data_IF_971989959978
#
_entry.id   IF_971989959978
#
_cell.length_a   1.000
_cell.length_b   1.000
_cell.length_c   1.000
_cell.angle_alpha   90.00
_cell.angle_beta   90.00
_cell.angle_gamma   90.00
#
_symmetry.space_group_name_H-M   'P 1'
#
loop_
_entity.id
_entity.type
_entity.pdbx_description
1 polymer ?
#
# COMPACT_ATOMS: atom_id res chain seq x y z
N UNK A 1 6.54 56.26 53.83
CA UNK A 1 5.72 55.83 52.74
C UNK A 1 6.08 54.10 52.45
N UNK A 2 5.06 53.83 52.19
CA UNK A 2 5.31 52.16 51.91
C UNK A 2 6.59 51.08 51.78
N UNK A 3 6.92 50.04 51.37
CA UNK A 3 6.11 49.32 51.57
C UNK A 3 6.43 48.26 52.80
N UNK A 4 5.51 47.52 53.36
CA UNK A 4 6.12 46.00 53.76
C UNK A 4 4.95 45.04 54.24
N UNK A 5 5.26 43.40 53.85
CA UNK A 5 4.96 42.11 54.82
C UNK A 5 4.39 42.83 56.00
N UNK A 6 2.73 42.11 56.27
CA UNK A 6 3.16 41.20 57.49
C UNK A 6 2.37 39.50 57.12
N UNK A 7 3.14 38.93 58.36
CA UNK A 7 2.79 37.86 58.42
C UNK A 7 1.76 37.64 59.48
N UNK A 8 0.81 36.13 59.98
CA UNK A 8 0.50 36.53 61.35
C UNK A 8 1.05 34.43 61.48
N UNK A 9 1.45 34.27 62.46
CA UNK A 9 1.85 32.91 63.08
C UNK A 9 0.56 32.44 64.14
N UNK A 10 -0.13 31.33 63.95
CA UNK A 10 -0.57 31.14 65.79
C UNK A 10 0.35 29.61 66.11
N UNK A 11 1.03 29.25 66.85
CA UNK A 11 1.14 27.99 66.97
C UNK A 11 0.34 27.43 68.61
N UNK A 12 0.29 26.18 68.32
CA UNK A 12 0.06 25.23 69.47
C UNK A 12 0.06 23.72 69.63
N UNK A 13 0.27 22.88 70.05
CA UNK A 13 1.35 22.62 71.03
C UNK A 13 1.35 20.94 70.78
N UNK A 14 2.55 20.36 71.00
CA UNK A 14 2.96 19.00 71.14
C UNK A 14 3.17 18.79 72.42
N UNK A 15 2.47 18.04 73.34
CA UNK A 15 2.90 17.87 74.79
C UNK A 15 3.50 16.19 74.67
N UNK A 16 4.56 16.18 75.75
CA UNK A 16 5.70 15.12 75.04
C UNK A 16 5.31 14.49 76.59
N UNK A 17 4.56 13.21 77.01
CA UNK A 17 5.42 12.06 77.58
C UNK A 17 4.78 11.80 79.27
N UNK A 18 4.62 10.28 80.17
CA UNK A 18 5.87 9.96 80.60
C UNK A 18 6.41 8.50 80.15
N UNK A 19 7.41 8.10 80.07
CA UNK A 19 7.91 6.75 80.03
C UNK A 19 7.41 5.90 80.93
N UNK A 20 7.02 4.61 81.39
CA UNK A 20 7.32 4.09 82.26
C UNK A 20 7.47 2.37 81.89
N UNK A 21 8.87 2.25 82.51
CA UNK A 21 9.57 0.87 82.03
C UNK A 21 8.37 -0.86 82.90
N UNK A 22 9.16 -1.55 81.41
CA UNK A 22 8.03 -2.72 82.20
C UNK A 22 9.02 -4.19 81.35
N UNK A 23 10.08 -4.82 81.52
CA UNK A 23 10.86 -6.49 80.97
C UNK A 23 10.46 -6.28 79.80
N UNK A 24 11.56 -6.20 79.77
CA UNK A 24 12.50 -6.77 78.71
C UNK A 24 13.11 -8.52 78.29
N UNK A 25 12.46 -9.38 79.03
CA UNK A 25 12.57 -10.93 78.74
C UNK A 25 11.54 -11.57 78.01
N UNK A 26 10.76 -11.09 77.85
CA UNK A 26 9.01 -12.18 77.25
C UNK A 26 9.51 -11.61 75.98
N UNK A 27 9.91 -10.29 75.50
CA UNK A 27 9.54 -9.87 73.71
C UNK A 27 10.46 -10.44 73.38
N UNK A 28 11.76 -10.91 73.95
CA UNK A 28 13.09 -11.25 73.38
C UNK A 28 12.72 -12.80 73.07
N UNK A 29 12.25 -13.65 74.00
CA UNK A 29 11.85 -15.25 73.99
C UNK A 29 10.61 -15.19 72.65
N UNK A 30 9.76 -14.54 72.65
CA UNK A 30 8.91 -14.29 72.03
C UNK A 30 9.08 -14.40 70.04
N UNK A 31 9.89 -13.56 70.22
CA UNK A 31 10.80 -13.23 68.84
C UNK A 31 11.49 -14.24 68.37
N UNK A 32 12.70 -15.11 69.00
CA UNK A 32 13.23 -16.07 69.17
C UNK A 32 12.19 -17.37 68.62
N UNK A 33 11.22 -17.47 69.60
CA UNK A 33 10.42 -19.06 69.18
C UNK A 33 9.70 -18.70 67.74
N UNK A 34 9.01 -17.40 67.21
CA UNK A 34 8.98 -17.05 66.37
C UNK A 34 9.69 -17.10 65.19
N UNK A 35 10.86 -16.85 65.33
CA UNK A 35 12.49 -17.07 63.94
C UNK A 35 12.44 -18.42 63.88
N UNK A 36 12.40 -18.90 64.84
CA UNK A 36 12.93 -20.63 65.18
C UNK A 36 11.63 -20.91 64.26
N UNK A 37 10.16 -20.90 64.93
CA UNK A 37 8.98 -21.64 64.09
C UNK A 37 9.09 -21.09 62.88
N UNK A 38 9.40 -19.78 62.29
CA UNK A 38 9.58 -19.55 60.94
C UNK A 38 10.42 -20.42 60.36
N UNK A 39 11.76 -20.66 60.50
CA UNK A 39 12.97 -21.76 60.61
C UNK A 39 12.26 -22.82 59.85
N UNK A 40 11.57 -23.18 60.78
CA UNK A 40 11.33 -24.94 61.16
C UNK A 40 10.21 -24.99 60.01
N UNK A 41 9.36 -24.38 59.91
CA UNK A 41 8.18 -24.09 58.69
C UNK A 41 8.97 -24.38 57.49
N UNK A 42 9.77 -23.41 57.40
CA UNK A 42 10.77 -23.08 55.69
C UNK A 42 11.45 -24.38 55.75
N UNK A 43 12.19 -25.61 56.69
CA UNK A 43 12.72 -26.61 56.30
C UNK A 43 12.14 -27.86 56.17
N UNK A 44 10.38 -27.80 56.94
CA UNK A 44 9.61 -28.96 57.07
C UNK A 44 8.51 -29.25 56.14
N UNK A 45 7.98 -27.85 55.42
CA UNK A 45 7.66 -27.80 54.28
C UNK A 45 8.53 -27.52 53.13
N UNK A 46 8.59 -28.82 52.79
CA UNK A 46 9.41 -28.98 51.85
C UNK A 46 9.02 -28.23 50.65
N UNK A 47 9.51 -27.04 50.41
CA UNK A 47 9.85 -26.29 49.25
C UNK A 47 10.31 -26.35 48.18
N UNK A 48 9.28 -27.45 47.08
CA UNK A 48 9.65 -27.33 46.19
C UNK A 48 9.35 -25.90 45.58
N UNK A 49 10.77 -25.46 45.42
CA UNK A 49 10.59 -24.29 44.71
C UNK A 49 9.53 -24.67 43.73
N UNK A 50 8.41 -23.65 43.45
CA UNK A 50 7.77 -23.64 42.21
C UNK A 50 8.97 -23.63 41.38
N UNK A 51 9.07 -24.77 40.41
CA UNK A 51 10.06 -24.52 39.16
C UNK A 51 9.49 -23.44 38.34
N UNK A 52 9.98 -22.44 38.42
CA UNK A 52 9.56 -21.95 37.05
C UNK A 52 9.64 -22.44 36.26
N UNK A 53 8.79 -23.20 35.95
CA UNK A 53 8.21 -23.77 34.79
C UNK A 53 8.84 -22.55 33.86
N UNK A 54 10.14 -22.81 33.24
CA UNK A 54 10.69 -21.81 32.08
C UNK A 54 9.90 -21.42 31.26
N UNK A 55 8.86 -20.55 31.12
CA UNK A 55 7.67 -20.55 30.31
C UNK A 55 9.06 -20.49 29.20
N UNK A 56 8.66 -21.49 28.07
CA UNK A 56 9.36 -21.68 27.01
C UNK A 56 9.12 -19.72 26.19
N UNK A 57 10.13 -19.41 26.03
CA UNK A 57 9.90 -18.22 25.57
C UNK A 57 9.16 -18.56 24.23
N UNK A 58 8.06 -17.70 24.33
CA UNK A 58 7.13 -17.75 22.74
C UNK A 58 7.80 -17.43 21.59
N UNK A 59 7.82 -18.24 21.06
CA UNK A 59 8.65 -17.47 19.37
C UNK A 59 7.85 -16.02 18.68
N UNK A 60 8.07 -15.39 18.08
CA UNK A 60 7.14 -14.67 17.32
C UNK A 60 6.33 -15.20 16.20
N UNK A 61 7.09 -16.61 15.69
CA UNK A 61 6.25 -17.72 15.12
C UNK A 61 5.36 -18.43 15.65
N UNK A 62 5.60 -18.60 16.87
CA UNK A 62 4.05 -19.02 17.91
C UNK A 62 3.16 -18.50 18.18
N UNK A 63 3.30 -16.99 18.12
CA UNK A 63 2.42 -16.61 18.58
C UNK A 63 1.85 -16.05 17.18
N UNK A 64 2.61 -15.51 16.00
CA UNK A 64 1.64 -15.86 14.67
C UNK A 64 0.56 -16.88 14.08
N UNK A 65 1.23 -17.96 14.65
CA UNK A 65 0.30 -18.92 14.34
C UNK A 65 -0.69 -18.85 15.30
N UNK A 66 -0.66 -18.52 16.62
CA UNK A 66 -1.43 -18.87 17.70
C UNK A 66 -2.99 -17.58 17.17
N UNK A 67 -2.23 -15.98 16.64
CA UNK A 67 -2.91 -14.92 15.98
C UNK A 67 -4.05 -15.76 14.88
N UNK A 68 -2.87 -16.37 13.42
CA UNK A 68 -3.36 -16.48 12.61
C UNK A 68 -4.55 -17.97 12.95
N UNK A 69 -4.22 -18.65 14.07
CA UNK A 69 -5.61 -20.13 14.42
C UNK A 69 -6.66 -19.04 14.76
N UNK A 70 -6.66 -18.15 15.71
CA UNK A 70 -7.85 -17.35 16.27
C UNK A 70 -8.85 -16.48 15.49
N UNK A 71 -8.08 -15.88 14.90
CA UNK A 71 -8.74 -14.60 14.05
C UNK A 71 -8.54 -14.87 12.69
N UNK A 72 -7.98 -15.66 12.02
CA UNK A 72 -8.20 -16.05 10.42
C UNK A 72 -9.44 -17.07 10.36
N UNK A 73 -10.58 -16.80 11.40
CA UNK A 73 -12.07 -16.95 10.98
C UNK A 73 -12.29 -16.24 11.04
N UNK A 74 -11.99 -14.92 11.62
CA UNK A 74 -12.89 -13.50 11.23
C UNK A 74 -12.63 -12.89 10.16
N UNK A 75 -11.96 -13.24 9.37
CA UNK A 75 -11.70 -12.89 7.77
C UNK A 75 -10.30 -12.74 7.35
N UNK A 76 -10.42 -12.35 6.45
CA UNK A 76 -8.51 -12.11 5.19
C UNK A 76 -7.82 -11.54 6.21
N UNK A 77 -7.08 -11.94 6.30
CA UNK A 77 -5.74 -11.32 7.16
C UNK A 77 -4.99 -10.20 6.08
N UNK A 78 -4.36 -9.01 6.40
CA UNK A 78 -3.91 -8.12 6.12
C UNK A 78 -2.68 -9.01 5.24
N UNK A 79 -2.11 -8.13 4.02
CA UNK A 79 -0.42 -8.65 3.33
C UNK A 79 0.56 -8.81 4.47
N UNK A 80 1.26 -9.76 5.43
CA UNK A 80 1.75 -9.26 6.56
C UNK A 80 2.81 -10.08 5.74
N UNK A 81 4.16 -10.13 5.76
CA UNK A 81 5.02 -10.74 5.21
C UNK A 81 5.13 -12.12 6.30
N UNK A 82 5.93 -13.06 5.71
CA UNK A 82 6.21 -14.83 7.08
C UNK A 82 7.30 -13.79 8.23
N UNK A 83 6.81 -14.56 8.94
CA UNK A 83 8.03 -13.92 10.41
C UNK A 83 9.33 -14.34 9.89
N UNK A 84 10.00 -13.45 10.44
CA UNK A 84 11.49 -13.47 10.46
C UNK A 84 12.09 -12.91 12.46
N UNK A 85 13.38 -13.68 12.34
CA UNK A 85 13.86 -13.73 13.56
C UNK A 85 14.36 -12.45 13.37
N UNK A 86 14.99 -11.91 12.63
CA UNK A 86 16.48 -10.72 12.20
C UNK A 86 15.21 -9.38 11.71
N UNK A 87 13.96 -9.51 12.00
CA UNK A 87 12.83 -8.64 11.18
C UNK A 87 13.57 -6.97 12.08
N UNK A 88 13.71 -6.38 10.59
CA UNK A 88 13.90 -4.53 11.56
C UNK A 88 12.80 -4.08 11.40
N UNK A 89 12.21 -3.68 12.09
CA UNK A 89 10.85 -2.65 12.10
C UNK A 89 11.17 -1.44 11.36
N UNK A 90 9.90 -1.06 10.83
CA UNK A 90 9.54 0.16 9.86
C UNK A 90 9.27 1.08 10.79
N UNK A 91 8.78 1.08 11.61
CA UNK A 91 8.77 1.96 12.32
C UNK A 91 9.34 2.24 13.64
N UNK A 92 10.54 2.86 14.24
CA UNK A 92 11.68 2.51 15.14
C UNK A 92 10.72 2.50 16.36
N UNK A 93 11.39 1.47 17.70
CA UNK A 93 11.05 1.78 18.40
C UNK A 93 10.96 2.56 19.40
N UNK A 94 9.94 3.16 20.23
CA UNK A 94 9.72 4.51 20.85
C UNK A 94 8.99 4.34 22.37
N UNK A 95 9.00 5.49 22.75
CA UNK A 95 8.43 5.28 24.19
C UNK A 95 7.06 5.70 23.50
N UNK A 96 5.91 5.25 24.18
CA UNK A 96 4.70 5.73 24.26
C UNK A 96 4.07 7.07 25.05
N UNK A 97 4.71 8.47 25.24
CA UNK A 97 4.70 9.22 26.03
C UNK A 97 3.97 10.42 25.40
N UNK A 98 3.46 10.41 24.05
CA UNK A 98 2.07 11.49 23.56
C UNK A 98 0.98 10.79 22.65
N UNK A 99 -0.21 10.63 23.46
CA UNK A 99 -0.89 9.44 22.93
C UNK A 99 -2.28 10.43 22.47
N UNK A 100 -2.95 10.19 21.75
CA UNK A 100 -3.78 11.31 21.47
C UNK A 100 -5.74 10.30 22.07
N UNK A 101 -6.33 11.58 22.77
CA UNK A 101 -7.51 11.29 23.55
C UNK A 101 -7.97 10.18 23.18
N UNK A 102 -8.39 10.43 21.80
CA UNK A 102 -9.39 8.42 21.63
C UNK A 102 -8.81 7.36 22.13
N UNK A 103 -7.00 7.66 22.66
CA UNK A 103 -6.45 6.22 22.75
C UNK A 103 -6.66 6.03 24.35
N UNK A 104 -7.50 6.93 25.23
CA UNK A 104 -7.51 7.46 26.56
C UNK A 104 -9.05 6.45 27.15
N UNK A 105 -9.80 5.70 25.63
CA UNK A 105 -11.22 5.72 25.87
C UNK A 105 -11.33 4.13 26.77
N UNK A 106 -10.75 3.38 26.78
CA UNK A 106 -10.05 2.17 27.89
C UNK A 106 -8.62 1.89 28.16
N UNK A 107 -8.32 0.95 29.31
CA UNK A 107 -7.44 0.60 29.44
C UNK A 107 -7.11 -0.40 28.84
N UNK A 108 -7.95 -1.24 27.88
CA UNK A 108 -7.09 -2.25 26.57
C UNK A 108 -6.75 -1.44 25.14
N UNK A 109 -7.32 -0.26 25.23
CA UNK A 109 -7.22 0.41 23.75
C UNK A 109 -5.72 1.13 24.41
N UNK A 110 -5.57 1.51 25.52
CA UNK A 110 -4.46 2.16 26.11
C UNK A 110 -2.98 1.47 25.39
N UNK A 111 -3.48 0.03 26.01
CA UNK A 111 -1.90 -1.30 26.10
C UNK A 111 -1.90 -1.41 24.75
N UNK A 112 -2.71 -1.61 24.14
CA UNK A 112 -2.38 -2.33 22.22
C UNK A 112 -1.97 -0.72 21.56
N UNK A 113 -2.10 0.36 21.91
CA UNK A 113 -1.53 1.61 21.36
C UNK A 113 -0.27 1.77 22.15
N UNK A 114 0.01 1.64 23.05
CA UNK A 114 1.45 1.81 23.62
C UNK A 114 2.30 0.80 23.38
N UNK A 115 1.64 -0.62 23.30
CA UNK A 115 2.47 -2.00 22.54
C UNK A 115 2.81 -2.08 21.15
N UNK A 116 1.75 -1.23 20.07
CA UNK A 116 1.93 -0.86 18.97
C UNK A 116 3.28 0.17 18.93
N UNK A 117 3.26 1.10 19.60
CA UNK A 117 4.30 2.85 19.24
C UNK A 117 6.08 1.78 19.78
N UNK A 118 5.46 0.74 21.19
CA UNK A 118 6.69 0.58 22.06
C UNK A 118 7.84 -0.99 21.45
N UNK A 119 6.82 -1.62 20.39
CA UNK A 119 7.10 -2.86 20.12
C UNK A 119 6.52 -3.25 18.28
N UNK A 120 6.93 -1.90 17.86
CA UNK A 120 6.75 -2.02 16.18
C UNK A 120 6.93 -3.76 15.72
N UNK A 121 8.38 -4.06 16.04
CA UNK A 121 8.82 -5.48 15.42
C UNK A 121 8.20 -6.40 15.67
N UNK A 122 7.14 -6.46 16.55
CA UNK A 122 6.28 -7.42 17.05
C UNK A 122 4.89 -7.58 16.12
N UNK A 123 4.62 -6.13 16.12
CA UNK A 123 3.35 -5.85 15.27
C UNK A 123 3.30 -5.62 14.21
N UNK A 124 4.32 -5.51 13.40
CA UNK A 124 4.73 -5.42 11.92
C UNK A 124 4.85 -6.74 11.44
N UNK A 125 4.64 -7.94 12.19
CA UNK A 125 4.81 -9.43 12.14
C UNK A 125 3.52 -10.02 11.96
N UNK A 126 2.53 -9.57 12.32
CA UNK A 126 1.49 -9.59 12.48
C UNK A 126 0.27 -9.07 11.76
N UNK A 127 -0.89 -10.16 11.11
CA UNK A 127 -1.48 -9.89 10.24
C UNK A 127 -3.01 -8.90 10.95
N UNK A 128 -3.66 -8.02 10.62
CA UNK A 128 -4.79 -7.97 11.13
C UNK A 128 -5.85 -8.66 10.50
N UNK A 129 -6.54 -9.14 11.44
CA UNK A 129 -7.61 -10.08 10.41
C UNK A 129 -9.66 -9.36 10.62
N UNK A 130 -9.28 -7.84 11.13
CA UNK A 130 -10.37 -7.50 10.96
C UNK A 130 -11.54 -6.92 9.90
N UNK A 131 -11.28 -7.50 8.87
CA UNK A 131 -11.43 -7.49 7.49
C UNK A 131 -11.52 -6.11 6.81
N UNK A 132 -10.67 -4.74 7.18
CA UNK A 132 -10.58 -3.46 6.63
C UNK A 132 -9.40 -3.49 5.87
N UNK A 133 -8.57 -4.77 5.81
CA UNK A 133 -7.52 -5.11 5.19
C UNK A 133 -6.93 -4.18 3.87
N UNK A 134 -8.20 -3.91 3.30
CA UNK A 134 -8.11 -3.04 1.45
C UNK A 134 -8.37 -1.53 2.14
N UNK A 135 -9.02 -1.19 3.27
CA UNK A 135 -9.08 0.65 3.63
C UNK A 135 -8.30 1.12 4.14
N UNK A 136 -8.01 2.35 3.87
CA UNK A 136 -6.71 3.10 4.84
C UNK A 136 -7.68 3.90 5.45
N UNK A 137 -7.42 4.93 6.53
CA UNK A 137 -7.56 5.84 7.27
C UNK A 137 -7.07 7.27 7.06
N UNK A 138 -7.62 8.40 7.73
CA UNK A 138 -7.19 9.68 7.20
C UNK A 138 -5.61 9.31 7.90
N UNK A 139 -4.68 8.97 8.55
CA UNK A 139 -3.38 8.17 8.78
C UNK A 139 -2.30 7.54 7.93
N UNK A 140 -3.12 6.59 7.32
CA UNK A 140 -2.70 6.28 5.94
C UNK A 140 -2.98 6.84 4.96
N UNK A 141 -3.49 7.89 4.88
CA UNK A 141 -3.85 8.49 3.60
C UNK A 141 -4.93 7.72 2.48
N UNK A 142 -5.59 6.86 3.09
CA UNK A 142 -6.87 6.02 2.28
C UNK A 142 -5.51 4.91 2.29
N UNK A 143 -4.69 4.21 2.16
CA UNK A 143 -3.60 3.35 1.68
C UNK A 143 -3.80 2.05 2.75
N UNK A 144 -4.28 0.74 2.68
CA UNK A 144 -4.24 -0.24 2.90
C UNK A 144 -3.43 -0.49 4.23
N UNK A 145 -3.69 -0.84 4.90
CA UNK A 145 -3.01 -1.50 6.16
C UNK A 145 -1.90 -2.42 5.76
N UNK A 146 -0.66 -2.76 5.83
CA UNK A 146 -0.03 -3.85 5.55
C UNK A 146 -0.08 -5.09 6.85
N UNK A 147 0.14 -4.93 7.85
CA UNK A 147 0.22 -5.23 8.89
C UNK A 147 -0.59 -4.43 10.36
N UNK A 148 -0.74 -5.49 11.62
CA UNK A 148 -1.39 -5.07 12.66
C UNK A 148 -0.94 -3.53 12.89
N UNK A 149 0.26 -3.19 13.29
CA UNK A 149 0.70 -1.88 13.72
C UNK A 149 0.17 -0.60 12.78
N UNK A 150 -0.27 -0.67 11.78
CA UNK A 150 -0.61 -0.21 10.55
C UNK A 150 -2.01 0.35 11.01
N UNK A 151 -2.99 -0.52 11.96
CA UNK A 151 -4.16 0.22 12.36
C UNK A 151 -3.85 1.20 13.63
N UNK A 152 -2.97 1.34 14.35
CA UNK A 152 -2.64 1.93 15.57
C UNK A 152 -1.97 3.09 14.81
N UNK A 153 -0.62 2.78 14.10
CA UNK A 153 0.10 4.18 13.91
C UNK A 153 0.56 4.10 13.03
N UNK A 154 0.83 5.05 11.94
CA UNK A 154 1.83 4.92 10.41
C UNK A 154 3.23 4.85 10.61
N UNK A 155 3.90 4.16 9.70
CA UNK A 155 5.38 5.02 9.33
C UNK A 155 5.74 6.23 9.70
N UNK A 156 5.32 7.47 9.90
CA UNK A 156 5.59 8.36 10.50
C UNK A 156 5.41 8.39 11.88
N UNK A 157 4.66 7.89 12.64
CA UNK A 157 4.82 8.05 14.03
C UNK A 157 3.08 8.77 14.33
N UNK A 158 2.31 9.09 12.77
CA UNK A 158 0.80 9.64 13.38
C UNK A 158 0.00 8.12 13.69
N UNK A 159 -0.07 8.45 15.03
CA UNK A 159 -1.59 7.58 15.49
C UNK A 159 -2.65 7.63 14.68
N UNK A 160 -3.44 6.45 14.16
CA UNK A 160 -4.64 6.31 13.79
C UNK A 160 -5.67 6.23 14.31
N UNK A 161 -6.87 6.66 14.45
CA UNK A 161 -8.14 6.63 15.43
C UNK A 161 -8.61 5.27 15.12
N UNK A 162 -8.81 4.53 13.83
CA UNK A 162 -9.08 3.18 13.63
C UNK A 162 -9.16 2.38 14.14
N UNK A 163 -7.97 1.67 14.77
CA UNK A 163 -8.05 0.61 15.95
C UNK A 163 -8.54 0.97 17.05
N UNK A 164 -8.75 1.75 17.49
CA UNK A 164 -9.63 2.56 18.83
C UNK A 164 -11.13 1.88 19.07
N UNK A 165 -11.54 1.97 17.78
CA UNK A 165 -13.12 1.11 17.47
C UNK A 165 -13.27 -0.16 17.10
N UNK A 166 -12.08 -0.89 16.74
CA UNK A 166 -12.16 -2.06 16.71
C UNK A 166 -11.78 -3.12 17.49
N UNK A 167 -12.13 -4.20 17.96
CA UNK A 167 -12.09 -5.32 18.99
C UNK A 167 -11.48 -6.34 18.29
N UNK A 168 -11.14 -6.56 17.53
CA UNK A 168 -10.58 -7.53 16.54
C UNK A 168 -8.60 -6.81 16.24
N UNK A 169 -8.49 -5.37 16.07
CA UNK A 169 -6.82 -4.92 15.88
C UNK A 169 -6.60 -4.76 17.50
N UNK A 170 -7.50 -4.37 18.23
CA UNK A 170 -7.28 -4.21 19.92
C UNK A 170 -7.11 -5.78 20.58
N UNK A 171 -7.81 -6.57 19.99
CA UNK A 171 -7.28 -8.01 20.37
C UNK A 171 -6.28 -9.15 20.12
N UNK A 172 -6.13 -8.46 18.92
CA UNK A 172 -4.35 -9.39 18.31
C UNK A 172 -3.62 -8.77 18.87
N UNK A 173 -3.69 -6.91 19.22
CA UNK A 173 -2.16 -6.28 19.61
C UNK A 173 -1.95 -6.96 20.97
N UNK A 174 -3.16 -6.81 21.96
CA UNK A 174 -2.98 -7.41 23.38
C UNK A 174 -2.67 -9.08 23.03
N UNK A 175 -3.18 -9.56 22.61
CA UNK A 175 -2.77 -11.35 22.75
C UNK A 175 -0.76 -11.31 22.51
N UNK A 176 -0.79 -10.77 21.23
CA UNK A 176 0.84 -10.44 20.75
C UNK A 176 1.30 -9.28 22.12
N UNK A 177 1.39 -8.71 22.88
CA UNK A 177 1.40 -8.19 24.30
C UNK A 177 1.44 -9.34 24.78
N UNK A 178 0.86 -9.88 25.29
CA UNK A 178 0.92 -11.05 26.31
C UNK A 178 1.91 -12.20 26.16
N UNK A 179 1.74 -12.37 24.85
CA UNK A 179 2.68 -13.31 24.15
C UNK A 179 4.32 -12.53 24.73
N UNK A 180 4.19 -11.62 23.55
CA UNK A 180 5.73 -11.16 24.19
C UNK A 180 5.55 -9.65 24.52
N UNK A 181 5.33 -9.09 26.05
CA UNK A 181 5.51 -8.37 26.74
C UNK A 181 7.06 -7.58 26.43
N UNK A 182 8.08 -7.61 26.14
CA UNK A 182 9.50 -7.54 25.78
C UNK A 182 9.70 -7.01 24.96
N UNK A 183 8.93 -7.46 23.52
CA UNK A 183 9.16 -7.77 22.41
C UNK A 183 9.81 -9.22 21.70
N UNK A 184 10.79 -9.21 20.53
CA UNK A 184 11.42 -10.24 20.00
C UNK A 184 12.41 -10.25 20.82
N UNK A 185 12.96 -11.84 21.37
CA UNK A 185 14.42 -11.50 21.83
C UNK A 185 15.24 -11.47 21.47
N UNK A 186 16.23 -10.35 21.30
CA UNK A 186 17.74 -10.16 20.22
C UNK A 186 18.05 -10.90 20.58
N UNK A 187 18.78 -12.10 18.85
CA UNK A 187 19.69 -13.06 19.24
C UNK A 187 21.20 -11.48 18.86
N UNK A 188 22.17 -11.56 19.80
CA UNK A 188 23.06 -10.62 19.83
C UNK A 188 24.06 -10.51 18.65
N UNK A 189 23.76 -9.62 17.83
CA UNK A 189 24.26 -8.72 16.77
C UNK A 189 24.66 -7.72 17.41
N UNK A 190 26.12 -7.50 16.93
CA UNK A 190 26.97 -6.10 17.52
C UNK A 190 26.38 -5.14 17.00
N UNK A 191 26.43 -3.99 17.26
CA UNK A 191 26.11 -2.48 16.87
C UNK A 191 26.81 -2.20 15.58
N UNK A 192 26.33 -1.99 15.04
CA UNK A 192 26.65 -2.12 13.18
C UNK A 192 26.60 0.03 13.37
N UNK A 193 27.54 0.35 13.14
CA UNK A 193 27.78 2.10 12.85
C UNK A 193 26.36 2.67 12.34
N UNK A 194 25.85 3.63 13.50
CA UNK A 194 24.87 4.53 12.65
C UNK A 194 25.65 5.39 11.80
N UNK A 195 25.22 5.13 10.28
CA UNK A 195 25.37 6.15 9.33
C UNK A 195 24.13 7.38 9.44
N UNK A 196 25.10 8.19 9.63
CA UNK A 196 24.26 10.03 9.11
C UNK A 196 23.14 10.06 8.67
N UNK A 197 21.64 10.29 9.00
CA UNK A 197 20.93 10.87 7.61
C UNK A 197 21.88 11.32 6.54
N UNK A 198 21.73 10.72 5.71
CA UNK A 198 21.98 11.16 4.26
C UNK A 198 21.15 12.22 3.68
N UNK A 199 21.54 13.55 3.17
CA UNK A 199 20.36 14.21 2.47
C UNK A 199 19.73 13.47 1.34
N UNK A 200 18.69 12.95 1.03
CA UNK A 200 17.64 12.16 -0.35
C UNK A 200 18.81 12.56 -0.87
N UNK A 201 18.93 11.68 -1.75
CA UNK A 201 19.60 11.83 -2.71
C UNK A 201 18.81 12.55 -4.02
N UNK A 202 19.44 13.36 -4.57
CA UNK A 202 19.04 14.00 -5.52
C UNK A 202 18.70 13.22 -6.67
N UNK A 203 17.36 12.64 -6.91
CA UNK A 203 17.24 11.69 -8.25
C UNK A 203 16.79 12.59 -9.50
N UNK A 204 16.75 14.22 -9.40
CA UNK A 204 16.39 15.24 -10.19
C UNK A 204 17.15 14.46 -11.30
N UNK A 205 18.68 13.69 -11.53
CA UNK A 205 19.13 13.20 -12.68
C UNK A 205 19.31 11.89 -12.71
N UNK A 206 17.83 11.15 -12.58
CA UNK A 206 18.41 9.94 -12.92
C UNK A 206 17.18 9.35 -14.33
N UNK A 207 17.67 9.16 -15.59
CA UNK A 207 16.59 9.21 -16.74
C UNK A 207 15.35 8.07 -16.27
N UNK A 208 14.81 7.84 -16.61
CA UNK A 208 13.98 7.24 -16.87
C UNK A 208 14.32 6.56 -18.82
N UNK A 209 14.21 5.35 -18.60
CA UNK A 209 14.53 5.34 -20.05
C UNK A 209 13.54 6.01 -21.29
N UNK A 210 13.86 6.94 -22.38
CA UNK A 210 12.98 7.91 -22.50
C UNK A 210 11.39 7.66 -23.14
N UNK A 211 10.92 6.62 -22.91
CA UNK A 211 10.24 5.62 -23.23
C UNK A 211 9.30 4.61 -23.21
N UNK A 212 8.44 5.48 -21.56
CA UNK A 212 7.50 5.05 -20.95
C UNK A 212 6.13 6.14 -21.09
N UNK A 213 6.02 6.42 -21.94
CA UNK A 213 5.44 8.30 -21.70
C UNK A 213 4.00 7.68 -22.37
N UNK A 214 4.24 6.85 -23.15
CA UNK A 214 2.62 6.28 -24.15
C UNK A 214 2.45 5.12 -24.09
N UNK A 215 1.17 4.88 -24.95
CA UNK A 215 0.83 3.35 -24.95
C UNK A 215 2.10 2.39 -26.28
N UNK A 216 2.31 3.21 -26.99
CA UNK A 216 3.31 3.06 -28.02
C UNK A 216 4.94 2.50 -27.27
N UNK A 217 5.09 3.01 -26.50
CA UNK A 217 6.52 2.78 -25.57
C UNK A 217 6.13 1.48 -24.92
N UNK A 218 5.09 1.86 -23.55
CA UNK A 218 4.71 0.41 -23.31
C UNK A 218 4.96 -0.85 -24.09
N UNK A 219 3.80 -0.98 -25.37
CA UNK A 219 4.19 -1.90 -25.68
C UNK A 219 5.00 -2.10 -26.53
N UNK A 220 6.28 -1.85 -26.66
CA UNK A 220 7.49 -2.21 -26.56
C UNK A 220 8.46 -3.11 -25.67
N UNK A 221 7.91 -3.29 -24.34
CA UNK A 221 7.80 -3.42 -23.35
C UNK A 221 7.11 -5.16 -23.02
N UNK A 222 5.93 -4.85 -23.46
CA UNK A 222 4.76 -6.14 -23.57
C UNK A 222 4.97 -7.19 -24.80
N UNK A 223 5.09 -8.94 -24.49
CA UNK A 223 5.10 -9.54 -25.24
C UNK A 223 4.02 -9.94 -26.41
N UNK A 224 4.23 -10.36 -27.65
CA UNK A 224 3.11 -10.56 -28.73
C UNK A 224 2.61 -11.16 -28.31
N UNK A 225 0.77 -11.10 -28.88
CA UNK A 225 -0.49 -11.74 -28.37
C UNK A 225 -1.24 -11.30 -27.78
N UNK A 226 -1.29 -9.72 -27.49
CA UNK A 226 -2.14 -9.89 -26.65
C UNK A 226 -3.57 -9.53 -26.72
N UNK A 227 -4.56 -9.40 -26.12
CA UNK A 227 -6.01 -9.02 -26.79
C UNK A 227 -5.99 -7.36 -26.76
N UNK A 228 -6.39 -7.17 -25.93
CA UNK A 228 -5.82 -5.68 -25.66
C UNK A 228 -4.90 -4.72 -24.97
N UNK A 229 -4.41 -3.87 -24.60
CA UNK A 229 -3.90 -2.94 -23.90
C UNK A 229 -4.30 -1.32 -23.49
N UNK A 230 -4.58 -0.60 -22.40
CA UNK A 230 -4.85 0.97 -22.16
C UNK A 230 -3.10 1.31 -21.59
N UNK A 231 -3.28 2.10 -21.55
CA UNK A 231 -2.39 2.89 -21.44
C UNK A 231 -2.90 4.63 -20.34
N UNK A 232 -2.88 4.99 -19.25
CA UNK A 232 -2.94 5.85 -18.30
C UNK A 232 -1.51 6.57 -18.07
N UNK A 233 -1.83 7.96 -18.31
CA UNK A 233 -0.73 8.52 -17.87
C UNK A 233 -1.48 9.99 -17.04
N UNK A 234 -1.07 9.84 -16.22
CA UNK A 234 -1.13 10.77 -14.86
C UNK A 234 -0.16 11.60 -14.24
N UNK A 235 0.41 11.72 -15.11
CA UNK A 235 1.43 12.93 -15.08
C UNK A 235 1.08 13.98 -15.64
N UNK A 236 0.10 13.89 -16.30
CA UNK A 236 -0.50 14.95 -17.06
C UNK A 236 -1.41 15.56 -16.47
N UNK A 237 -2.00 15.22 -15.40
CA UNK A 237 -2.84 15.39 -14.13
C UNK A 237 -4.39 16.23 -14.91
N UNK A 238 -4.50 15.41 -15.92
CA UNK A 238 -5.89 15.97 -17.32
C UNK A 238 -7.30 15.81 -16.70
N UNK A 239 -7.72 14.47 -15.79
CA UNK A 239 -8.39 14.10 -15.07
C UNK A 239 -9.39 13.30 -15.90
N UNK A 240 -8.65 12.82 -16.76
CA UNK A 240 -9.09 11.81 -18.33
C UNK A 240 -9.00 10.68 -17.64
N UNK A 241 -7.90 10.18 -17.10
CA UNK A 241 -7.18 9.15 -16.48
C UNK A 241 -7.94 8.22 -15.73
N UNK A 242 -8.50 8.89 -14.52
CA UNK A 242 -8.86 8.94 -13.16
C UNK A 242 -9.98 7.76 -12.81
N UNK A 243 -11.02 7.97 -14.26
CA UNK A 243 -11.91 6.56 -14.17
C UNK A 243 -11.70 5.17 -14.86
N UNK A 244 -10.07 5.23 -15.20
CA UNK A 244 -9.90 4.13 -16.18
C UNK A 244 -8.64 3.18 -15.23
N UNK A 245 -8.37 3.55 -13.76
CA UNK A 245 -7.85 2.88 -13.05
C UNK A 245 -8.86 2.36 -11.72
N UNK A 246 -7.83 1.33 -11.67
CA UNK A 246 -8.40 0.40 -10.46
C UNK A 246 -7.90 1.53 -8.94
N UNK A 247 -8.69 2.09 -8.45
CA UNK A 247 -8.18 3.10 -7.23
C UNK A 247 -6.86 2.38 -5.96
N UNK A 248 -7.03 1.21 -6.38
CA UNK A 248 -5.53 0.06 -5.29
C UNK A 248 -4.33 0.54 -5.93
N UNK A 249 -3.54 1.52 -5.32
CA UNK A 249 -1.88 1.54 -5.44
C UNK A 249 -1.52 0.34 -4.64
N UNK A 250 -1.40 -1.19 -5.32
CA UNK A 250 -0.61 -2.34 -4.75
C UNK A 250 0.87 -2.21 -3.98
N UNK A 251 1.32 -0.54 -4.27
CA UNK A 251 2.66 -0.58 -3.44
C UNK A 251 2.69 0.75 -2.43
N UNK A 252 1.46 1.47 -2.07
CA UNK A 252 1.35 1.98 -1.05
C UNK A 252 2.02 3.60 -1.60
N UNK A 253 2.31 3.56 -2.96
CA UNK A 253 2.79 4.64 -3.72
C UNK A 253 2.10 5.13 -4.43
N UNK A 254 2.23 6.41 -5.43
CA UNK A 254 1.61 7.20 -6.38
C UNK A 254 1.64 6.32 -7.86
N UNK A 255 0.83 6.21 -8.57
CA UNK A 255 1.43 5.62 -9.71
C UNK A 255 0.94 7.15 -10.72
N UNK A 256 1.92 7.09 -11.37
CA UNK A 256 1.96 8.31 -12.32
C UNK A 256 1.44 8.16 -13.97
N UNK A 257 1.62 6.56 -13.89
CA UNK A 257 2.01 6.04 -15.22
C UNK A 257 1.28 4.69 -15.17
N UNK A 258 0.27 3.98 -16.28
CA UNK A 258 -0.30 2.77 -15.87
C UNK A 258 0.10 2.16 -17.17
N UNK A 259 0.55 0.98 -17.89
CA UNK A 259 -0.25 0.23 -19.17
C UNK A 259 -1.25 -0.93 -18.12
N UNK A 260 -1.95 -1.39 -18.98
CA UNK A 260 -2.37 -2.89 -18.47
C UNK A 260 -2.45 -3.77 -19.70
N UNK A 261 -2.77 -4.69 -19.72
CA UNK A 261 -2.86 -5.64 -20.70
C UNK A 261 -2.97 -7.11 -20.63
N UNK A 262 -4.13 -7.98 -21.37
CA UNK A 262 -4.59 -8.95 -21.26
C UNK A 262 -4.60 -9.92 -21.98
N UNK A 263 -4.16 -11.38 -21.86
CA UNK A 263 -3.95 -12.07 -23.55
C UNK A 263 -5.19 -12.93 -23.99
N UNK A 264 -5.26 -13.56 -24.88
CA UNK A 264 -6.90 -14.53 -24.75
C UNK A 264 -6.87 -15.73 -23.87
N UNK A 265 -5.55 -16.00 -23.16
CA UNK A 265 -5.99 -17.32 -22.25
C UNK A 265 -5.77 -16.54 -20.93
N UNK A 266 -6.43 -15.78 -20.98
CA UNK A 266 -6.72 -14.62 -19.47
C UNK A 266 -5.15 -14.51 -18.63
N UNK A 267 -4.25 -14.72 -19.03
CA UNK A 267 -2.44 -14.15 -18.57
C UNK A 267 -2.60 -12.31 -18.93
N UNK A 268 -1.77 -11.71 -18.03
CA UNK A 268 -1.93 -10.42 -18.30
C UNK A 268 -0.42 -9.95 -17.32
N UNK A 269 -0.75 -8.35 -18.02
CA UNK A 269 1.03 -7.85 -17.56
C UNK A 269 0.36 -6.43 -17.43
N UNK A 270 0.70 -5.42 -16.42
CA UNK A 270 0.80 -4.38 -16.17
C UNK A 270 1.97 -3.99 -15.86
N UNK A 271 2.54 -2.57 -16.27
CA UNK A 271 3.68 -1.64 -16.25
C UNK A 271 3.10 -0.43 -15.58
N UNK A 272 3.49 -0.10 -14.14
CA UNK A 272 3.48 1.17 -13.51
C UNK A 272 4.88 1.67 -13.14
N UNK A 273 4.87 2.83 -13.54
CA UNK A 273 5.73 3.83 -13.14
C UNK A 273 5.52 4.81 -12.34
N UNK A 274 5.98 5.02 -10.69
CA UNK A 274 5.87 5.47 -9.75
C UNK A 274 6.57 6.27 -9.49
N UNK A 275 7.50 7.01 -10.47
CA UNK A 275 8.74 7.72 -10.23
C UNK A 275 9.87 7.11 -9.71
N UNK A 276 10.65 8.17 -9.51
CA UNK A 276 12.28 7.89 -9.74
C UNK A 276 12.18 7.44 -8.25
N UNK A 277 11.85 7.83 -7.38
CA UNK A 277 12.34 8.19 -5.31
C UNK A 277 11.58 7.00 -4.62
N UNK A 278 11.38 6.24 -4.94
CA UNK A 278 10.17 5.03 -4.54
C UNK A 278 11.24 3.69 -4.62
N UNK A 279 12.17 3.63 -3.41
CA UNK A 279 12.96 2.84 -2.92
C UNK A 279 12.54 1.39 -2.01
N UNK A 280 11.15 2.04 -1.51
CA UNK A 280 10.39 1.52 -0.54
C UNK A 280 9.51 0.15 -1.26
N UNK A 281 9.60 0.07 -2.36
CA UNK A 281 8.66 -0.53 -3.21
C UNK A 281 9.09 -2.33 -2.86
N UNK A 282 8.03 -3.50 -2.40
CA UNK A 282 8.70 -4.29 -2.31
C UNK A 282 8.23 -5.68 -2.56
N UNK A 283 9.00 -6.59 -3.45
CA UNK A 283 8.56 -7.35 -4.80
C UNK A 283 8.10 -8.34 -3.86
N UNK A 284 6.80 -9.24 -4.39
CA UNK A 284 6.10 -10.00 -3.79
C UNK A 284 5.96 -10.92 -4.76
N UNK A 285 6.16 -12.26 -4.90
CA UNK A 285 6.09 -13.21 -5.86
C UNK A 285 4.98 -14.34 -5.21
N UNK A 286 3.86 -14.80 -5.77
CA UNK A 286 2.87 -15.59 -5.27
C UNK A 286 3.05 -16.25 -5.92
N UNK A 287 2.31 -17.46 -6.28
CA UNK A 287 2.16 -18.79 -6.31
C UNK A 287 2.06 -19.16 -8.30
N UNK A 288 1.08 -18.28 -8.48
CA UNK A 288 0.40 -17.80 -10.35
C UNK A 288 0.84 -16.45 -10.66
N UNK A 289 1.15 -15.72 -9.58
CA UNK A 289 1.29 -14.10 -10.40
C UNK A 289 2.44 -13.47 -9.42
N UNK A 290 3.52 -12.54 -10.47
CA UNK A 290 5.02 -12.43 -9.89
C UNK A 290 4.71 -10.95 -10.40
N UNK A 291 4.98 -10.21 -9.07
CA UNK A 291 5.63 -8.47 -9.64
C UNK A 291 6.60 -8.23 -8.46
N UNK A 292 7.36 -7.51 -10.48
CA UNK A 292 8.60 -7.47 -10.01
C UNK A 292 9.25 -5.91 -9.65
N UNK A 293 9.84 -5.74 -8.65
CA UNK A 293 9.97 -4.20 -8.19
C UNK A 293 11.15 -3.50 -8.30
N UNK A 294 12.25 -4.15 -8.59
CA UNK A 294 13.39 -3.69 -8.71
C UNK A 294 13.80 -3.20 -9.76
N UNK A 295 13.11 -2.87 -11.09
CA UNK A 295 13.07 -2.66 -12.08
C UNK A 295 12.02 -1.04 -12.32
N UNK A 296 12.17 -0.23 -13.37
CA UNK A 296 11.35 0.43 -13.97
C UNK A 296 11.14 0.38 -15.34
N UNK A 297 9.79 0.32 -15.82
CA UNK A 297 8.44 0.10 -15.10
C UNK A 297 8.71 -1.49 -14.26
N UNK A 298 7.94 -0.66 -12.68
CA UNK A 298 7.54 -1.82 -11.78
C UNK A 298 6.45 -2.62 -13.08
N UNK A 299 6.72 -3.97 -13.04
CA UNK A 299 6.12 -5.10 -13.82
C UNK A 299 5.21 -6.28 -12.71
N UNK A 300 3.98 -6.10 -12.64
CA UNK A 300 3.01 -6.98 -12.26
C UNK A 300 2.20 -7.80 -13.12
N UNK A 301 2.22 -8.79 -12.88
CA UNK A 301 1.33 -10.09 -13.86
C UNK A 301 2.10 -11.52 -13.64
N UNK A 302 0.99 -12.28 -14.84
CA UNK A 302 1.40 -13.23 -15.00
C UNK A 302 2.86 -14.10 -14.52
N UNK A 303 3.30 -15.12 -13.98
CA UNK A 303 4.54 -15.26 -13.92
C UNK A 303 5.47 -15.58 -15.18
N UNK A 304 4.93 -16.23 -16.32
CA UNK A 304 5.76 -16.46 -17.16
C UNK A 304 5.50 -15.12 -18.58
N UNK A 305 4.84 -14.54 -17.86
CA UNK A 305 4.55 -13.01 -19.03
C UNK A 305 5.24 -12.08 -18.15
N UNK A 306 5.59 -11.88 -16.84
CA UNK A 306 7.22 -10.97 -16.25
C UNK A 306 8.32 -11.57 -16.49
N UNK A 307 8.69 -12.68 -16.79
CA UNK A 307 9.99 -12.99 -17.22
C UNK A 307 10.00 -12.47 -18.47
N UNK A 308 9.13 -12.66 -19.51
CA UNK A 308 9.17 -12.41 -21.06
C UNK A 308 9.79 -10.74 -20.94
N UNK A 309 8.32 -9.90 -20.00
CA UNK A 309 8.86 -8.63 -20.06
C UNK A 309 10.81 -8.10 -19.80
N UNK A 310 10.75 -8.68 -18.59
CA UNK A 310 12.36 -9.00 -18.46
C UNK A 310 13.59 -8.80 -19.65
N UNK A 311 12.81 -9.83 -20.59
CA UNK A 311 13.95 -10.50 -21.60
C UNK A 311 13.32 -9.25 -22.34
N UNK A 312 12.67 -8.69 -22.97
CA UNK A 312 12.42 -8.03 -23.68
C UNK A 312 13.64 -6.16 -23.37
N UNK A 313 12.88 -5.97 -21.87
CA UNK A 313 13.88 -5.22 -21.19
C UNK A 313 15.28 -5.01 -21.30
N UNK A 314 16.03 -6.31 -21.50
CA UNK A 314 17.60 -6.50 -21.60
C UNK A 314 17.43 -6.91 -23.08
N UNK A 315 17.03 -6.78 -23.97
CA UNK A 315 17.43 -7.06 -25.39
C UNK A 315 16.29 -6.13 -26.04
N UNK A 316 16.68 -5.43 -26.39
CA UNK A 316 15.64 -4.55 -27.20
C UNK A 316 16.26 -4.32 -28.66
N UNK A 317 17.13 -5.13 -29.50
CA UNK A 317 17.89 -4.93 -30.73
C UNK A 317 17.43 -5.71 -31.24
N UNK A 318 16.29 -7.15 -31.04
CA UNK A 318 15.90 -8.35 -31.91
C UNK A 318 14.73 -9.06 -31.86
N UNK A 319 13.79 -8.49 -30.59
CA UNK A 319 12.34 -9.26 -30.39
C UNK A 319 11.25 -8.65 -30.35
N UNK A 320 10.73 -9.45 -30.96
CA UNK A 320 9.19 -9.26 -31.50
C UNK A 320 8.20 -8.74 -30.12
N UNK A 321 7.76 -7.33 -29.95
CA UNK A 321 7.07 -7.07 -29.41
C UNK A 321 5.25 -6.95 -29.52
N UNK A 322 4.44 -6.60 -28.41
CA UNK A 322 3.40 -6.17 -29.11
C UNK A 322 2.89 -4.79 -29.56
N UNK A 323 4.27 -3.73 -29.46
CA UNK A 323 3.86 -3.01 -30.63
C UNK A 323 4.16 -3.67 -31.97
N UNK A 324 5.15 -4.09 -32.21
CA UNK A 324 4.77 -4.29 -33.83
C UNK A 324 3.31 -4.68 -34.65
N UNK A 325 2.61 -5.31 -34.16
CA UNK A 325 1.10 -5.89 -34.22
C UNK A 325 0.05 -4.53 -34.29
N UNK A 326 0.57 -3.46 -33.32
CA UNK A 326 -0.63 -2.37 -33.59
C UNK A 326 0.27 -1.56 -34.04
N UNK A 327 1.26 -1.46 -34.32
CA UNK A 327 2.39 -0.15 -34.89
C UNK A 327 1.40 0.38 -36.26
N UNK A 328 0.74 -0.30 -37.30
CA UNK A 328 -0.12 0.43 -38.12
C UNK A 328 -1.18 1.66 -37.81
N UNK A 329 -1.71 1.36 -36.78
CA UNK A 329 -2.52 2.25 -36.02
C UNK A 329 -2.16 3.27 -35.04
N UNK A 330 -1.67 2.87 -34.64
CA UNK A 330 -0.40 4.13 -33.27
C UNK A 330 0.42 5.22 -34.44
N UNK A 331 1.19 4.70 -35.42
CA UNK A 331 1.67 5.55 -36.13
C UNK A 331 0.87 6.96 -37.18
N UNK A 332 -0.73 6.67 -37.00
CA UNK A 332 -1.66 7.59 -37.21
C UNK A 332 -2.48 8.18 -36.32
N UNK A 333 -2.16 8.12 -34.81
CA UNK A 333 -2.71 8.98 -33.87
C UNK A 333 -1.23 9.78 -33.12
N UNK A 334 -2.09 10.49 -32.32
CA UNK A 334 -1.50 11.19 -31.56
C UNK A 334 -1.23 10.73 -30.10
N UNK A 335 -0.54 8.90 -29.79
CA UNK A 335 -0.51 8.11 -28.65
C UNK A 335 0.57 9.04 -27.88
N UNK A 336 1.47 9.52 -28.50
CA UNK A 336 2.27 10.24 -27.27
C UNK A 336 1.97 11.13 -26.19
N UNK A 337 0.82 12.10 -26.56
CA UNK A 337 0.48 13.21 -25.97
C UNK A 337 -1.09 12.64 -25.25
N UNK A 338 -1.56 11.39 -25.52
CA UNK A 338 -2.43 11.17 -24.98
C UNK A 338 -2.32 10.63 -23.43
N UNK A 339 -3.14 11.32 -22.74
CA UNK A 339 -3.53 11.05 -21.45
C UNK A 339 -4.31 9.53 -20.99
N UNK A 340 -4.77 9.54 -22.04
CA UNK A 340 -5.46 7.82 -22.14
C UNK A 340 -5.65 7.25 -23.66
N UNK A 341 -4.77 6.10 -23.73
CA UNK A 341 -4.79 5.65 -24.54
C UNK A 341 -5.08 3.86 -24.41
N UNK A 342 -6.01 2.78 -25.79
CA UNK A 342 -6.18 1.62 -25.53
C UNK A 342 -5.91 1.31 -27.22
N UNK A 343 -5.50 0.26 -26.97
CA UNK A 343 -5.82 -0.64 -28.13
C UNK A 343 -6.69 -2.17 -28.01
N UNK A 344 -7.11 -2.47 -28.95
CA UNK A 344 -8.30 -3.77 -28.30
C UNK A 344 -7.79 -4.23 -30.33
N UNK A 345 -7.82 -6.05 -30.35
CA UNK A 345 -8.10 -6.64 -31.25
C UNK A 345 -9.48 -6.93 -31.70
N UNK A 346 -10.44 -6.95 -30.50
CA UNK A 346 -11.93 -6.88 -30.76
C UNK A 346 -12.11 -5.72 -31.45
N UNK A 347 -12.72 -5.17 -32.73
CA UNK A 347 -13.11 -4.08 -33.39
C UNK A 347 -14.58 -4.43 -33.99
N UNK A 348 -15.22 -3.72 -34.69
CA UNK A 348 -16.09 -3.20 -35.54
C UNK A 348 -16.18 -4.60 -36.80
N UNK A 349 -16.83 -5.16 -37.34
CA UNK A 349 -16.63 -6.27 -38.22
C UNK A 349 -15.58 -5.87 -39.74
N UNK A 350 -15.44 -4.67 -39.79
CA UNK A 350 -14.84 -4.46 -41.15
C UNK A 350 -13.27 -4.29 -40.75
N UNK A 351 -13.39 -4.55 -39.55
CA UNK A 351 -11.42 -4.12 -38.69
C UNK A 351 -11.41 -5.37 -38.02
N UNK A 352 -10.19 -5.88 -37.84
CA UNK A 352 -9.41 -6.50 -36.81
C UNK A 352 -8.48 -5.80 -35.57
N UNK A 353 -7.96 -4.59 -35.59
CA UNK A 353 -7.82 -3.65 -34.18
C UNK A 353 -8.81 -2.06 -34.64
N UNK A 354 -8.68 -2.25 -32.94
CA UNK A 354 -8.96 -0.55 -32.55
C UNK A 354 -8.09 -0.13 -31.83
N UNK A 355 -7.81 0.98 -32.35
CA UNK A 355 -7.13 2.56 -31.04
C UNK A 355 -8.26 3.47 -30.71
N UNK A 356 -8.11 4.04 -29.68
CA UNK A 356 -8.90 4.84 -28.71
C UNK A 356 -8.10 5.43 -27.74
N UNK A 357 -7.92 6.95 -28.49
CA UNK A 357 -7.14 7.98 -27.63
C UNK A 357 -7.71 9.33 -27.44
N UNK A 358 -7.17 9.67 -25.90
CA UNK A 358 -8.06 11.08 -25.79
C UNK A 358 -6.61 11.70 -24.94
N UNK A 359 -6.83 13.10 -25.89
CA UNK A 359 -5.43 14.02 -25.95
C UNK A 359 -6.28 15.46 -25.08
N UNK A 360 -5.53 15.89 -23.99
CA UNK A 360 -5.97 17.54 -23.73
C UNK A 360 -6.03 18.42 -24.34
N UNK A 361 -7.09 19.20 -24.92
CA UNK A 361 -6.72 20.78 -26.22
C UNK A 361 -7.51 21.54 -24.95
N UNK A 362 -6.85 22.52 -24.41
CA UNK A 362 -7.51 23.74 -23.55
C UNK A 362 -8.26 23.68 -22.54
N UNK A 363 -10.02 23.48 -23.18
CA UNK A 363 -10.90 22.93 -22.11
C UNK A 363 -11.89 21.96 -22.73
N UNK A 364 -11.22 21.40 -23.66
CA UNK A 364 -12.20 20.42 -24.37
C UNK A 364 -10.73 18.65 -24.46
N UNK A 365 -11.59 17.53 -25.13
CA UNK A 365 -10.31 16.55 -25.30
C UNK A 365 -10.63 16.43 -26.99
N UNK A 366 -9.49 16.29 -27.07
CA UNK A 366 -9.17 15.54 -28.84
C UNK A 366 -9.45 14.31 -28.31
N UNK A 367 -10.26 13.33 -28.84
CA UNK A 367 -10.76 12.20 -29.28
C UNK A 367 -10.42 11.92 -30.56
N UNK A 368 -9.12 10.80 -30.68
CA UNK A 368 -8.86 10.08 -32.38
C UNK A 368 -9.27 8.73 -32.10
N UNK A 369 -9.77 7.98 -33.01
CA UNK A 369 -10.23 6.79 -32.99
C UNK A 369 -9.07 6.03 -34.29
N UNK A 370 -8.87 5.08 -34.79
CA UNK A 370 -8.40 4.17 -35.55
C UNK A 370 -8.61 2.65 -35.62
N UNK A 371 -8.60 2.66 -36.72
CA UNK A 371 -9.05 0.93 -36.80
C UNK A 371 -8.19 0.61 -38.38
N UNK A 372 -7.50 -0.71 -38.12
CA UNK A 372 -7.28 -1.68 -39.17
C UNK A 372 -8.45 -2.06 -40.09
N UNK A 373 -8.46 -1.85 -41.31
CA UNK A 373 -9.46 -2.37 -42.14
C UNK A 373 -9.10 -3.52 -42.64
N UNK A 374 -9.46 -4.81 -42.36
CA UNK A 374 -9.76 -6.14 -43.33
C UNK A 374 -9.55 -6.12 -44.60
N UNK A 375 -8.67 -6.96 -45.11
CA UNK A 375 -8.51 -7.07 -46.64
C UNK A 375 -10.41 -7.58 -46.98
N UNK A 376 -10.51 -6.51 -48.06
CA UNK A 376 -11.80 -6.61 -48.88
C UNK A 376 -12.97 -6.23 -48.07
N UNK A 377 -12.85 -5.56 -46.86
CA UNK A 377 -13.66 -5.68 -45.81
C UNK A 377 -14.51 -3.63 -46.05
N UNK A 378 -15.71 -4.11 -46.02
CA UNK A 378 -16.22 -2.22 -46.58
C UNK A 378 -16.70 -2.30 -45.44
N UNK A 379 -16.16 -0.58 -45.25
CA UNK A 379 -15.99 0.58 -44.37
C UNK A 379 -17.15 1.39 -44.86
N UNK A 380 -18.13 1.56 -43.68
CA UNK A 380 -19.54 2.56 -43.72
C UNK A 380 -18.89 3.96 -44.02
N UNK A 381 -18.21 4.26 -44.61
CA UNK A 381 -18.37 5.72 -44.19
C UNK A 381 -19.19 6.85 -44.82
N UNK A 382 -20.27 5.85 -45.39
CA UNK A 382 -21.64 6.86 -45.27
C UNK A 382 -22.28 7.31 -44.59
N UNK A 383 -22.30 6.53 -43.33
CA UNK A 383 -22.88 6.44 -41.60
C UNK A 383 -21.64 7.32 -41.22
N UNK A 384 -20.52 7.08 -41.18
CA UNK A 384 -19.47 8.27 -40.62
C UNK A 384 -18.98 9.45 -40.98
N UNK A 385 -19.75 9.43 -42.46
CA UNK A 385 -19.64 11.30 -43.28
C UNK A 385 -20.91 11.91 -42.69
N UNK A 386 -21.90 11.21 -42.11
CA UNK A 386 -23.30 11.83 -42.18
C UNK A 386 -23.20 12.20 -40.57
N UNK A 387 -22.19 11.14 -39.52
CA UNK A 387 -22.10 11.58 -38.33
C UNK A 387 -20.83 12.90 -38.22
N UNK A 388 -19.87 12.83 -39.15
CA UNK A 388 -18.86 14.47 -38.90
C UNK A 388 -20.32 15.48 -39.54
N UNK A 389 -21.09 15.65 -40.52
CA UNK A 389 -21.92 16.47 -41.36
C UNK A 389 -23.13 17.32 -40.27
N UNK A 390 -23.16 16.03 -39.40
CA UNK A 390 -24.33 16.65 -38.33
C UNK A 390 -23.58 17.34 -36.65
N UNK A 391 -22.04 16.78 -36.77
CA UNK A 391 -21.28 16.46 -35.64
C UNK A 391 -21.80 18.11 -35.45
N UNK A 392 -21.64 19.43 -35.27
CA UNK A 392 -21.71 20.62 -34.35
C UNK A 392 -22.86 20.93 -34.05
N UNK A 393 -24.28 20.35 -34.61
CA UNK A 393 -25.63 20.22 -33.87
C UNK A 393 -25.45 19.09 -32.72
N UNK A 394 -24.64 18.35 -32.70
CA UNK A 394 -24.47 17.31 -31.53
C UNK A 394 -23.14 17.80 -30.89
N UNK A 395 -22.72 18.95 -30.81
CA UNK A 395 -21.87 19.61 -29.73
C UNK A 395 -20.14 19.44 -30.15
N UNK A 396 -20.22 18.73 -30.96
CA UNK A 396 -18.32 18.67 -31.74
C UNK A 396 -17.95 20.09 -32.13
N UNK A 397 -17.04 20.73 -31.83
CA UNK A 397 -16.00 21.95 -32.26
C UNK A 397 -15.77 21.38 -33.65
N UNK A 398 -15.10 19.99 -33.51
CA UNK A 398 -13.98 19.27 -34.83
C UNK A 398 -14.50 18.39 -35.01
N UNK A 399 -14.51 17.80 -36.01
CA UNK A 399 -15.12 16.33 -36.46
C UNK A 399 -14.33 16.04 -37.95
N UNK A 400 -13.43 15.04 -38.06
CA UNK A 400 -12.87 14.31 -39.05
C UNK A 400 -12.97 13.22 -39.34
N UNK A 401 -13.30 12.45 -40.60
CA UNK A 401 -13.46 11.19 -40.86
C UNK A 401 -12.13 10.97 -41.83
N UNK A 402 -11.19 10.27 -41.82
CA UNK A 402 -10.47 10.11 -43.07
C UNK A 402 -9.90 8.83 -42.68
N UNK A 403 -10.22 7.92 -44.12
CA UNK A 403 -9.83 6.62 -44.69
C UNK A 403 -8.02 6.71 -45.66
N UNK A 404 -7.35 6.23 -45.36
CA UNK A 404 -5.81 6.18 -45.91
C UNK A 404 -5.99 4.64 -46.25
N UNK A 405 -5.53 4.07 -47.08
CA UNK A 405 -5.62 2.77 -46.98
C UNK A 405 -5.97 1.77 -46.20
N UNK A 406 -5.41 0.94 -45.75
CA UNK A 406 -6.65 0.45 -44.86
C UNK A 406 -6.15 0.81 -43.24
N UNK A 407 -6.33 1.97 -42.99
CA UNK A 407 -6.70 2.32 -42.00
C UNK A 407 -7.97 3.88 -42.28
N UNK A 408 -8.66 3.38 -41.19
CA UNK A 408 -9.87 4.49 -40.86
C UNK A 408 -9.22 5.52 -39.96
N UNK A 409 -8.94 6.53 -40.06
CA UNK A 409 -8.84 7.68 -38.51
C UNK A 409 -9.75 8.53 -38.44
N UNK A 410 -10.85 8.56 -37.31
CA UNK A 410 -11.76 9.39 -36.72
C UNK A 410 -11.13 10.17 -35.91
N UNK A 411 -11.33 11.70 -36.20
CA UNK A 411 -10.69 12.83 -34.95
C UNK A 411 -11.60 14.09 -34.64
N UNK A 412 -12.39 13.65 -33.45
CA UNK A 412 -13.34 14.73 -32.86
C UNK A 412 -12.76 15.52 -31.55
N UNK A 413 -13.08 16.81 -31.47
CA UNK A 413 -12.89 17.59 -30.19
C UNK A 413 -14.58 18.23 -29.58
N UNK A 414 -14.37 17.45 -28.48
CA UNK A 414 -15.51 18.08 -27.46
C UNK A 414 -15.51 17.75 -26.11
N UNK A 415 -16.19 18.31 -25.21
CA UNK A 415 -16.16 17.09 -23.66
C UNK A 415 -16.15 16.09 -23.88
N UNK A 416 -15.34 15.28 -22.63
CA UNK A 416 -14.93 14.39 -22.35
C UNK A 416 -15.85 13.55 -22.54
N UNK A 417 -17.25 13.50 -21.92
CA UNK A 417 -18.50 12.57 -21.86
C UNK A 417 -19.16 12.60 -23.35
N UNK A 418 -18.98 13.39 -24.22
CA UNK A 418 -19.59 13.85 -25.69
C UNK A 418 -18.02 12.69 -26.45
N UNK A 419 -17.06 12.96 -26.11
CA UNK A 419 -16.50 11.63 -26.71
C UNK A 419 -16.61 10.39 -26.38
N UNK A 420 -16.53 10.06 -25.27
CA UNK A 420 -16.60 8.99 -24.78
C UNK A 420 -17.80 7.92 -25.32
N UNK A 421 -19.00 8.99 -25.17
CA UNK A 421 -20.35 9.17 -26.00
C UNK A 421 -20.65 8.55 -27.17
N UNK A 422 -19.85 9.08 -27.99
CA UNK A 422 -19.82 8.81 -29.78
C UNK A 422 -18.99 7.54 -29.99
N UNK A 423 -17.83 7.44 -29.36
CA UNK A 423 -16.81 5.79 -29.53
C UNK A 423 -17.42 4.84 -29.13
N UNK A 424 -18.32 4.78 -27.81
CA UNK A 424 -19.05 3.56 -27.89
C UNK A 424 -20.44 3.34 -28.62
N UNK A 425 -20.86 4.48 -28.59
CA UNK A 425 -22.63 4.45 -29.86
C UNK A 425 -22.32 4.19 -31.15
N UNK A 426 -21.31 5.11 -32.04
CA UNK A 426 -21.05 5.40 -33.23
C UNK A 426 -20.64 4.29 -33.86
N UNK A 427 -18.51 4.07 -33.04
CA UNK A 427 -18.13 3.58 -33.27
C UNK A 427 -17.94 1.91 -32.77
N UNK A 428 -18.72 1.91 -31.55
CA UNK A 428 -18.79 0.07 -31.19
C UNK A 428 -17.18 0.28 -30.07
N UNK A 429 -16.48 1.50 -30.04
CA UNK A 429 -15.12 1.31 -28.99
C UNK A 429 -15.83 1.01 -27.52
N UNK A 430 -14.79 0.07 -27.15
CA UNK A 430 -15.02 -0.47 -25.82
C UNK A 430 -13.87 0.35 -24.94
N UNK A 431 -14.42 1.69 -24.30
CA UNK A 431 -13.33 1.95 -23.51
C UNK A 431 -12.93 1.86 -22.26
#
# INVERSE_FOLDING_TARGET
MKPETKAKNVKTKIEKNPKKKGNSTLIIAAVAVILIGAIAYVVLSGSSAPQETKKTAVSLKEVRAQIDAEYGKKGSGTNTPPVRDDYIPVLAPRKADKLPDYVLTNAMTLQAYKYATEHPEVLEQIPCYCGCGQHGSQASEGRPHRFLRDCFINDKGEYDDHASFCDVCIGEAVKAMKALPDGIPKQSASAAPQTPLTQSPDLSGLDLPDNFKSLSDGLKLVPPGISWAYFANLKQETGIEQESMEPVDFYGVQIIGMLNSEYQDGTWIELHDVGKNNANVRSNAGGTTDNILYTRPFIFGSKDKTGSVTALMKDTSNSTSAFNYFRSVLEKVDDENAGFAKVNTSAPSFADMSYFGLVRSGNDIKGEIAFRIKDNATVPLEKYNELKNSSTTRGFKSYEVQKENNILVIRMTSDLNNIKKEATQSYGIVI
#
